data_IF_940103270035
#
_entry.id   IF_940103270035
#
_cell.length_a   1.000
_cell.length_b   1.000
_cell.length_c   1.000
_cell.angle_alpha   90.00
_cell.angle_beta   90.00
_cell.angle_gamma   90.00
#
_symmetry.space_group_name_H-M   'P 1'
#
loop_
_entity.id
_entity.type
_entity.pdbx_description
1 polymer ?
#
# COMPACT_ATOMS: atom_id res chain seq x y z
N UNK A 1 3.03 -11.89 5.02
CA UNK A 1 3.02 -11.42 6.52
C UNK A 1 1.75 -12.28 7.15
N UNK A 2 0.81 -12.43 6.32
CA UNK A 2 -0.61 -12.93 7.12
C UNK A 2 -1.28 -14.35 6.51
N UNK A 3 -2.62 -14.54 6.91
CA UNK A 3 -2.69 -16.01 6.54
C UNK A 3 -3.73 -15.81 5.18
N UNK A 4 -3.94 -17.00 4.74
CA UNK A 4 -4.70 -16.47 3.50
C UNK A 4 -5.91 -15.96 3.45
N UNK A 5 -6.50 -15.90 4.13
CA UNK A 5 -8.10 -15.88 4.87
C UNK A 5 -7.89 -14.12 4.46
N UNK A 6 -7.08 -13.47 4.81
CA UNK A 6 -6.70 -12.12 4.66
C UNK A 6 -5.73 -11.55 3.41
N UNK A 7 -5.51 -11.96 2.33
CA UNK A 7 -4.95 -12.31 1.02
C UNK A 7 -6.15 -11.42 0.40
N UNK A 8 -5.52 -9.71 0.00
CA UNK A 8 -6.26 -9.25 -0.80
C UNK A 8 -6.88 -9.76 -2.38
N UNK A 9 -6.05 -10.71 -2.88
CA UNK A 9 -6.55 -11.18 -4.26
C UNK A 9 -7.50 -11.97 -4.15
N UNK A 10 -7.97 -11.87 -5.28
CA UNK A 10 -9.41 -13.03 -5.72
C UNK A 10 -9.24 -14.26 -5.58
N UNK A 11 -10.03 -15.16 -4.73
CA UNK A 11 -9.84 -16.64 -4.72
C UNK A 11 -9.08 -17.39 -6.06
N UNK A 12 -9.82 -16.88 -7.55
CA UNK A 12 -9.51 -17.46 -8.33
C UNK A 12 -8.21 -17.69 -8.72
N UNK A 13 -7.31 -16.32 -8.62
CA UNK A 13 -5.82 -15.98 -8.88
C UNK A 13 -5.62 -16.71 -7.87
N UNK A 14 -5.52 -16.44 -6.92
CA UNK A 14 -5.13 -17.35 -5.57
C UNK A 14 -4.63 -19.13 -6.15
N UNK A 15 -5.56 -19.41 -6.46
CA UNK A 15 -6.03 -21.15 -7.04
C UNK A 15 -4.93 -21.19 -8.41
N UNK A 16 -5.34 -20.31 -9.49
CA UNK A 16 -4.65 -20.01 -10.82
C UNK A 16 -2.73 -20.44 -10.38
N UNK A 17 -2.23 -19.49 -9.10
CA UNK A 17 -1.30 -19.71 -9.07
C UNK A 17 -0.59 -20.67 -8.08
N UNK A 18 -1.51 -21.45 -7.38
CA UNK A 18 -0.89 -22.53 -7.04
C UNK A 18 -1.15 -23.99 -8.14
N UNK A 19 -2.23 -23.63 -9.00
CA UNK A 19 -1.83 -24.71 -10.14
C UNK A 19 -1.22 -24.56 -11.12
N UNK A 20 -0.37 -23.60 -10.91
CA UNK A 20 0.73 -23.55 -11.68
C UNK A 20 2.24 -23.28 -11.05
N UNK A 21 2.15 -23.92 -9.97
CA UNK A 21 2.90 -24.65 -8.82
C UNK A 21 3.74 -23.64 -7.98
N UNK A 22 3.02 -22.00 -8.35
CA UNK A 22 3.70 -20.88 -6.96
C UNK A 22 3.31 -21.43 -5.57
N UNK A 23 4.48 -21.12 -4.99
CA UNK A 23 4.41 -21.39 -3.23
C UNK A 23 4.06 -20.00 -3.02
N UNK A 24 3.10 -20.34 -1.69
CA UNK A 24 2.76 -19.42 -1.10
C UNK A 24 3.39 -19.27 0.57
N UNK A 25 4.46 -18.69 0.90
CA UNK A 25 4.68 -18.59 2.28
C UNK A 25 4.42 -17.78 3.37
N UNK A 26 3.31 -17.87 3.94
CA UNK A 26 2.28 -17.50 4.19
C UNK A 26 2.71 -17.57 5.88
N UNK A 27 2.66 -16.14 6.42
CA UNK A 27 2.97 -16.16 8.01
C UNK A 27 4.40 -15.69 8.32
N UNK A 28 4.35 -15.41 7.18
CA UNK A 28 6.65 -15.04 7.01
C UNK A 28 6.38 -13.73 5.81
N UNK A 29 7.91 -13.18 6.80
CA UNK A 29 8.15 -11.83 6.69
C UNK A 29 9.40 -11.57 6.28
N UNK A 30 10.42 -11.23 5.32
CA UNK A 30 11.40 -10.90 4.58
C UNK A 30 12.04 -10.13 5.70
N UNK A 31 13.48 -10.23 6.30
CA UNK A 31 14.09 -9.43 7.03
C UNK A 31 15.04 -8.49 6.23
N UNK A 32 16.30 -9.80 5.65
CA UNK A 32 17.31 -9.43 4.86
C UNK A 32 17.28 -9.95 3.68
N UNK A 33 17.96 -9.19 2.52
CA UNK A 33 18.69 -10.18 1.14
C UNK A 33 19.87 -10.55 1.04
N UNK A 34 20.06 -11.39 1.24
CA UNK A 34 21.58 -11.94 1.21
C UNK A 34 21.90 -12.02 -0.34
N UNK A 35 23.00 -11.15 -0.06
CA UNK A 35 24.25 -10.96 -1.75
C UNK A 35 25.70 -11.88 -1.52
N UNK A 36 25.97 -11.89 -2.54
CA UNK A 36 27.43 -12.31 -2.55
C UNK A 36 27.58 -12.04 -3.96
N UNK A 37 28.82 -11.38 -4.15
CA UNK A 37 29.37 -11.12 -5.24
C UNK A 37 28.94 -10.34 -6.50
N UNK A 38 28.02 -9.28 -5.70
CA UNK A 38 26.46 -8.63 -6.49
C UNK A 38 25.81 -9.56 -6.70
N UNK A 39 25.52 -10.52 -6.64
CA UNK A 39 23.78 -11.50 -6.78
C UNK A 39 23.35 -11.51 -5.64
N UNK A 40 21.92 -11.90 -5.83
CA UNK A 40 21.36 -12.22 -4.40
C UNK A 40 21.74 -13.85 -4.73
N UNK A 41 21.62 -13.85 -3.70
CA UNK A 41 22.33 -15.76 -2.66
C UNK A 41 21.27 -16.67 -2.11
N UNK A 42 20.32 -15.51 -1.65
CA UNK A 42 19.19 -16.06 -0.57
C UNK A 42 18.71 -14.79 0.37
N UNK A 43 17.68 -15.23 1.17
CA UNK A 43 16.48 -14.12 1.46
C UNK A 43 16.43 -14.60 2.73
N UNK A 44 16.37 -13.97 3.54
CA UNK A 44 16.35 -14.43 5.13
C UNK A 44 15.04 -14.11 6.08
N UNK A 45 13.97 -14.87 6.05
CA UNK A 45 12.74 -14.66 6.77
C UNK A 45 12.59 -15.12 8.25
N UNK A 46 11.45 -14.43 8.93
CA UNK A 46 11.09 -14.89 10.04
C UNK A 46 9.83 -14.93 9.95
N UNK A 47 9.29 -16.12 11.01
CA UNK A 47 7.78 -16.38 10.94
C UNK A 47 6.90 -15.60 11.78
N UNK A 48 6.07 -15.51 11.47
CA UNK A 48 4.69 -14.70 11.91
C UNK A 48 3.94 -15.09 12.59
N UNK A 49 3.28 -14.81 13.75
CA UNK A 49 1.97 -15.04 13.86
C UNK A 49 0.71 -14.37 13.59
N UNK A 50 -0.21 -14.32 14.11
CA UNK A 50 -1.52 -13.67 13.84
C UNK A 50 -1.56 -12.69 15.72
N UNK A 51 -1.52 -11.82 15.75
CA UNK A 51 -1.73 -11.05 17.16
C UNK A 51 -3.36 -11.11 17.19
N UNK A 52 -3.83 -10.06 18.39
CA UNK A 52 -5.15 -10.04 18.72
C UNK A 52 -5.41 -9.05 17.80
N UNK A 53 -7.13 -9.48 17.54
CA UNK A 53 -7.80 -8.36 17.03
C UNK A 53 -7.57 -7.10 16.99
N UNK A 54 -7.77 -5.87 16.48
CA UNK A 54 -7.73 -4.45 16.30
C UNK A 54 -9.53 -4.60 16.59
N UNK A 55 -9.44 -2.85 16.58
CA UNK A 55 -11.42 -2.44 17.07
C UNK A 55 -11.68 -2.64 15.84
N UNK A 56 -11.17 -2.94 14.23
CA UNK A 56 -11.85 -3.05 13.07
C UNK A 56 -11.78 -4.76 12.68
N UNK A 57 -11.48 -5.51 13.69
CA UNK A 57 -11.04 -7.24 13.60
C UNK A 57 -10.38 -7.70 12.83
N UNK A 58 -9.34 -6.59 12.74
CA UNK A 58 -8.31 -6.87 11.69
C UNK A 58 -6.82 -7.76 12.89
N UNK A 59 -6.09 -8.50 12.87
CA UNK A 59 -5.09 -9.07 13.30
C UNK A 59 -3.90 -8.62 13.05
N UNK A 60 -3.16 -8.30 13.86
CA UNK A 60 -1.94 -7.79 13.19
C UNK A 60 -0.96 -9.02 13.27
N UNK A 61 0.34 -9.34 12.43
CA UNK A 61 0.86 -10.16 12.34
C UNK A 61 1.98 -9.70 13.15
N UNK A 62 2.52 -10.28 14.28
CA UNK A 62 3.41 -10.24 15.24
C UNK A 62 4.83 -11.56 14.71
N UNK A 63 5.85 -10.79 15.02
CA UNK A 63 7.09 -11.72 14.71
C UNK A 63 7.03 -12.55 15.62
N UNK A 64 7.93 -14.11 15.32
CA UNK A 64 7.68 -15.35 16.01
C UNK A 64 9.21 -15.21 16.17
N UNK A 65 9.87 -14.60 17.73
CA UNK A 65 11.61 -14.92 18.22
C UNK A 65 12.14 -15.85 18.09
N UNK A 66 13.29 -15.59 17.25
CA UNK A 66 13.88 -17.64 17.00
C UNK A 66 13.64 -18.09 16.08
N UNK A 67 12.73 -17.75 15.41
CA UNK A 67 12.20 -18.66 14.42
C UNK A 67 12.51 -18.12 12.59
N UNK A 68 13.56 -17.01 12.77
CA UNK A 68 14.25 -16.58 10.96
C UNK A 68 15.19 -17.99 10.69
N UNK A 69 14.71 -18.17 9.42
CA UNK A 69 15.54 -19.42 8.51
C UNK A 69 15.56 -18.41 6.95
N UNK A 70 16.19 -19.24 6.03
CA UNK A 70 16.88 -19.04 4.93
C UNK A 70 16.05 -19.27 3.86
N UNK A 71 15.65 -18.81 3.20
CA UNK A 71 15.32 -19.03 1.55
C UNK A 71 16.57 -18.99 0.30
N UNK A 72 16.22 -20.41 -0.58
CA UNK A 72 17.68 -20.02 -1.57
C UNK A 72 16.66 -19.12 -2.56
N UNK A 73 17.10 -18.24 -3.06
CA UNK A 73 16.84 -17.77 -3.93
C UNK A 73 17.90 -16.96 -4.92
N UNK A 74 17.02 -16.53 -6.46
CA UNK A 74 18.65 -15.68 -6.98
C UNK A 74 18.30 -14.61 -7.23
N UNK A 75 16.91 -14.34 -7.14
CA UNK A 75 16.60 -13.15 -7.41
C UNK A 75 14.76 -12.68 -7.06
N UNK A 76 15.05 -11.76 -6.23
CA UNK A 76 13.25 -10.99 -5.19
C UNK A 76 12.98 -9.36 -5.74
N UNK A 77 11.77 -9.75 -6.07
CA UNK A 77 10.50 -8.65 -6.48
C UNK A 77 10.38 -8.19 -5.13
N UNK A 78 10.06 -7.11 -4.81
CA UNK A 78 9.91 -6.06 -4.43
C UNK A 78 8.37 -5.72 -4.72
N UNK A 79 7.02 -6.17 -4.38
CA UNK A 79 5.85 -6.20 -5.05
C UNK A 79 4.85 -5.77 -3.78
N UNK A 80 5.36 -4.34 -3.49
CA UNK A 80 5.04 -4.02 -2.21
C UNK A 80 3.68 -3.19 -2.22
N UNK A 81 2.72 -2.74 -1.83
CA UNK A 81 1.51 -1.44 -2.07
C UNK A 81 2.38 0.25 -2.00
N UNK A 82 1.90 0.92 -2.85
CA UNK A 82 2.36 2.29 -3.11
C UNK A 82 1.85 3.10 -1.15
N UNK A 83 2.65 4.04 -0.95
CA UNK A 83 2.54 5.27 -0.08
C UNK A 83 2.41 6.54 -1.26
N UNK A 84 1.72 7.71 -0.38
CA UNK A 84 1.79 8.84 -1.29
C UNK A 84 3.10 9.41 -0.40
N UNK A 85 3.74 10.14 -2.26
CA UNK A 85 5.16 10.70 -2.13
C UNK A 85 4.96 11.84 -0.99
N UNK A 86 5.99 11.68 0.30
CA UNK A 86 5.67 12.44 1.44
C UNK A 86 6.62 13.56 0.69
N UNK A 87 7.31 13.74 -0.21
CA UNK A 87 7.83 15.09 -0.99
C UNK A 87 6.54 16.15 -0.70
N UNK A 88 4.86 15.83 -1.77
CA UNK A 88 4.18 16.94 -1.47
C UNK A 88 3.94 17.18 -0.53
N UNK A 89 3.83 16.89 0.78
CA UNK A 89 3.52 16.98 1.78
C UNK A 89 4.75 17.82 2.63
N UNK A 90 5.99 17.92 2.39
CA UNK A 90 7.05 17.95 3.43
C UNK A 90 7.08 19.53 2.76
N UNK A 91 7.26 19.40 1.21
CA UNK A 91 7.82 20.91 0.57
C UNK A 91 6.39 22.01 0.39
N UNK A 92 5.19 22.02 0.76
CA UNK A 92 3.97 22.74 0.48
C UNK A 92 3.62 22.72 1.87
N UNK A 93 3.97 24.01 2.25
CA UNK A 93 3.14 24.08 3.61
C UNK A 93 1.49 24.74 3.76
N UNK A 94 0.45 24.73 4.80
CA UNK A 94 -0.64 24.36 4.28
C UNK A 94 -1.69 23.44 3.67
N UNK A 95 -1.08 22.02 3.18
CA UNK A 95 -1.08 21.29 2.61
C UNK A 95 -1.68 20.16 3.69
N UNK A 96 -2.63 19.88 4.18
CA UNK A 96 -2.98 18.58 5.42
C UNK A 96 -3.07 17.61 4.65
N UNK A 97 -2.11 16.29 5.76
CA UNK A 97 -2.43 15.38 5.38
C UNK A 97 -3.21 13.87 6.53
N UNK A 98 -3.75 12.71 5.67
CA UNK A 98 -4.16 12.27 7.18
C UNK A 98 -2.92 11.20 7.42
N UNK A 99 -2.89 10.67 8.83
CA UNK A 99 -2.56 9.29 9.37
C UNK A 99 -1.79 8.44 8.05
N UNK A 100 -2.33 8.20 6.81
CA UNK A 100 -1.67 7.25 5.68
C UNK A 100 -0.56 8.03 4.76
N UNK A 101 -0.72 9.73 4.79
CA UNK A 101 -0.22 10.32 4.04
C UNK A 101 -0.86 11.19 2.76
N UNK A 102 -2.39 10.97 2.43
CA UNK A 102 -2.95 10.93 1.77
C UNK A 102 -3.35 12.60 2.11
N UNK A 103 -3.81 13.07 1.38
CA UNK A 103 -4.14 14.86 1.01
C UNK A 103 -5.66 14.46 1.95
N UNK A 104 -6.08 15.79 2.59
CA UNK A 104 -7.05 16.27 3.70
C UNK A 104 -7.91 16.64 2.25
N UNK A 105 -9.15 16.70 1.89
CA UNK A 105 -10.21 17.68 0.71
C UNK A 105 -11.56 17.25 1.77
N UNK A 106 -12.14 18.57 1.21
CA UNK A 106 -13.26 19.23 1.97
C UNK A 106 -14.74 18.19 1.24
N UNK A 107 -15.97 18.01 2.01
CA UNK A 107 -16.87 17.13 1.32
C UNK A 107 -17.04 16.89 -0.06
N UNK A 108 -16.46 18.32 -0.90
CA UNK A 108 -16.87 17.84 -2.04
C UNK A 108 -15.62 16.94 -2.82
N UNK A 109 -14.74 15.94 -2.02
CA UNK A 109 -13.88 15.47 -2.78
C UNK A 109 -12.93 15.63 -2.90
N UNK A 110 -12.53 17.46 -3.48
CA UNK A 110 -11.57 17.30 -4.38
C UNK A 110 -10.58 18.72 -3.61
N UNK A 111 -11.22 19.46 -3.14
CA UNK A 111 -11.12 20.54 -2.72
C UNK A 111 -10.15 20.66 -1.42
N UNK A 112 -8.82 20.88 -1.17
CA UNK A 112 -7.68 20.27 -0.38
C UNK A 112 -7.53 21.66 0.96
N UNK A 113 -6.99 21.43 1.87
CA UNK A 113 -6.85 22.86 3.03
C UNK A 113 -6.06 23.61 2.56
N UNK A 114 -5.10 23.44 1.08
CA UNK A 114 -4.70 25.14 0.52
C UNK A 114 -5.71 25.53 -0.22
N UNK A 115 -5.84 26.83 -0.24
CA UNK A 115 -6.42 27.84 -1.11
C UNK A 115 -5.99 27.61 -2.51
N UNK A 116 -6.71 27.31 -3.76
CA UNK A 116 -6.22 27.34 -5.02
C UNK A 116 -5.30 25.81 -5.37
N UNK A 117 -5.82 24.63 -4.68
CA UNK A 117 -5.18 23.39 -4.96
C UNK A 117 -6.53 22.60 -4.49
N UNK A 118 -6.26 21.89 -5.46
CA UNK A 118 -7.29 20.64 -5.66
C UNK A 118 -6.59 19.55 -6.33
N UNK A 119 -7.04 18.51 -5.26
CA UNK A 119 -6.55 16.95 -5.49
C UNK A 119 -7.65 16.12 -5.15
N UNK A 120 -7.34 14.87 -6.48
CA UNK A 120 -8.45 13.78 -6.60
C UNK A 120 -7.40 12.08 -6.28
N UNK A 121 -7.86 11.52 -6.94
CA UNK A 121 -7.75 9.88 -7.11
C UNK A 121 -6.82 9.40 -5.64
N UNK A 122 -5.89 8.60 -6.16
CA UNK A 122 -5.15 7.70 -5.03
C UNK A 122 -4.47 8.77 -4.13
N UNK A 123 -3.87 9.84 -4.67
CA UNK A 123 -3.51 11.03 -4.01
C UNK A 123 -4.73 11.25 -2.13
N UNK A 124 -5.48 11.13 -2.28
CA UNK A 124 -6.59 11.46 -1.41
C UNK A 124 -6.98 10.66 -1.06
N UNK A 125 -7.79 9.24 -2.01
CA UNK A 125 -7.73 7.96 -1.40
C UNK A 125 -7.12 6.68 -0.82
N UNK A 126 -5.80 6.79 -1.25
CA UNK A 126 -4.54 5.54 -1.35
C UNK A 126 -5.22 4.78 -2.52
N UNK A 127 -4.06 4.16 -2.94
CA UNK A 127 -4.63 2.92 -3.80
C UNK A 127 -6.12 2.58 -4.26
N UNK A 128 -6.31 2.87 -5.42
CA UNK A 128 -7.95 2.51 -5.87
C UNK A 128 -7.91 1.88 -7.15
N UNK A 129 -9.28 2.13 -7.90
CA UNK A 129 -9.60 2.42 -8.94
C UNK A 129 -8.84 3.40 -9.96
N UNK A 130 -8.74 2.87 -11.32
CA UNK A 130 -8.57 3.97 -12.72
C UNK A 130 -10.25 4.71 -12.73
N UNK A 131 -11.27 3.66 -12.80
CA UNK A 131 -12.93 4.60 -12.83
C UNK A 131 -12.64 5.61 -11.59
N UNK A 132 -12.29 5.13 -10.43
CA UNK A 132 -12.64 6.16 -9.01
C UNK A 132 -11.83 7.58 -9.27
N UNK A 133 -10.40 7.68 -9.61
CA UNK A 133 -9.44 8.30 -10.24
C UNK A 133 -9.80 9.24 -11.29
N UNK A 134 -10.41 8.47 -12.18
CA UNK A 134 -11.16 9.50 -13.15
C UNK A 134 -12.13 10.14 -13.01
N UNK A 135 -13.42 9.60 -12.14
CA UNK A 135 -14.01 10.72 -11.33
C UNK A 135 -13.89 11.50 -10.38
N UNK A 136 -12.57 11.34 -9.89
CA UNK A 136 -12.40 12.68 -9.14
C UNK A 136 -11.75 13.94 -9.88
N UNK A 137 -10.80 13.06 -11.04
CA UNK A 137 -10.59 14.21 -11.77
C UNK A 137 -11.63 15.24 -12.59
N UNK A 138 -12.67 14.78 -12.66
CA UNK A 138 -13.89 15.54 -13.72
C UNK A 138 -13.89 16.14 -12.41
N UNK A 139 -14.26 15.33 -10.86
CA UNK A 139 -15.27 16.41 -10.34
C UNK A 139 -14.30 17.56 -9.52
N UNK A 140 -12.74 17.56 -9.88
CA UNK A 140 -11.96 18.54 -9.79
C UNK A 140 -11.86 19.77 -10.54
N UNK A 141 -11.86 19.47 -12.09
CA UNK A 141 -12.22 20.16 -12.93
C UNK A 141 -13.35 21.17 -12.95
N UNK A 142 -14.32 20.47 -12.60
CA UNK A 142 -15.76 20.87 -12.43
C UNK A 142 -15.89 21.97 -11.06
N UNK A 143 -14.48 21.68 -9.75
CA UNK A 143 -14.62 22.87 -8.45
C UNK A 143 -13.37 23.76 -9.05
N UNK A 144 -12.56 23.25 -9.99
CA UNK A 144 -11.14 24.46 -10.48
C UNK A 144 -12.16 25.45 -11.44
N UNK A 145 -13.40 25.14 -11.93
CA UNK A 145 -13.79 26.27 -13.19
C UNK A 145 -15.06 26.89 -12.43
N UNK A 146 -15.62 26.27 -10.98
CA UNK A 146 -15.88 27.59 -9.94
C UNK A 146 -15.16 28.57 -9.22
N UNK A 147 -14.00 28.07 -9.08
CA UNK A 147 -13.09 28.55 -8.32
C UNK A 147 -12.52 29.47 -8.91
N UNK A 148 -12.41 29.97 -10.75
CA UNK A 148 -11.41 30.73 -11.20
C UNK A 148 -12.69 31.68 -11.81
N UNK A 149 -14.08 31.28 -11.41
CA UNK A 149 -15.02 31.77 -12.25
C UNK A 149 -16.20 32.72 -10.96
N UNK A 150 -15.10 33.11 -9.98
CA UNK A 150 -15.42 33.84 -8.81
C UNK A 150 -15.09 35.15 -9.24
#
# INVERSE_FOLDING_TARGET
>A
RRSEAEMPARLEEVHHAKEEGIQFDLLTNPVEILGEGGKVVGMKCIRMELGEPDASGRRRPVPVEGSEFVLDVDAVIMSLGTSPNPLIRSTTPGLDTNKKGCLIVADDGVTTTREGVFAGGDAVTGAATVILAMGAGKKGAEQIHAYLSK
#
